data_IF_361631489699
#
_entry.id   IF_361631489699
#
_cell.length_a   1.000
_cell.length_b   1.000
_cell.length_c   1.000
_cell.angle_alpha   90.00
_cell.angle_beta   90.00
_cell.angle_gamma   90.00
#
_symmetry.space_group_name_H-M   'P 1'
#
loop_
_entity.id
_entity.type
_entity.pdbx_description
1 polymer ?
#
# COMPACT_ATOMS: atom_id res chain seq x y z
N UNK A 1 -24.50 -9.32 -5.61
CA UNK A 1 -24.76 -7.99 -5.93
C UNK A 1 -23.02 -7.47 -5.69
N UNK A 2 -22.49 -6.67 -6.21
CA UNK A 2 -21.65 -5.80 -5.35
C UNK A 2 -21.59 -4.77 -4.84
N UNK A 3 -21.73 -4.67 -3.62
CA UNK A 3 -21.64 -3.08 -2.79
C UNK A 3 -19.90 -2.34 -2.92
N UNK A 4 -20.03 -1.35 -3.48
CA UNK A 4 -18.56 -0.56 -3.29
C UNK A 4 -18.66 1.15 -2.29
N UNK A 5 -17.58 0.94 -1.60
CA UNK A 5 -17.84 1.90 -0.58
C UNK A 5 -17.73 3.17 -1.46
N UNK A 6 -18.44 4.33 -1.15
CA UNK A 6 -18.13 5.63 -1.58
C UNK A 6 -17.21 6.33 -0.79
N UNK A 7 -16.11 6.11 -1.70
CA UNK A 7 -14.82 6.48 -1.11
C UNK A 7 -14.56 8.38 -1.13
N UNK A 8 -15.54 9.15 -0.21
CA UNK A 8 -15.37 10.54 -0.50
C UNK A 8 -14.63 11.60 -0.64
N UNK A 9 -13.79 11.00 0.53
CA UNK A 9 -12.63 11.94 0.44
C UNK A 9 -11.65 12.20 -0.69
N UNK A 10 -11.59 10.81 -1.23
CA UNK A 10 -10.64 10.73 -2.76
C UNK A 10 -11.96 11.14 -3.68
N UNK A 11 -13.08 11.56 -3.53
CA UNK A 11 -13.83 12.17 -4.48
C UNK A 11 -13.39 13.40 -5.95
N UNK A 12 -12.57 14.29 -5.13
CA UNK A 12 -11.97 15.23 -5.81
C UNK A 12 -10.73 15.00 -6.68
N UNK A 13 -10.19 13.92 -6.35
CA UNK A 13 -8.34 13.83 -6.45
C UNK A 13 -8.78 12.65 -7.67
N UNK A 14 -9.15 12.11 -8.26
CA UNK A 14 -9.47 11.44 -9.46
C UNK A 14 -8.95 9.59 -9.18
N UNK A 15 -8.64 9.77 -7.82
CA UNK A 15 -8.74 8.68 -7.30
C UNK A 15 -9.65 7.77 -6.94
N UNK A 16 -10.94 7.98 -6.51
CA UNK A 16 -11.55 7.38 -6.30
C UNK A 16 -11.57 5.94 -7.24
N UNK A 17 -11.87 5.32 -6.21
CA UNK A 17 -11.98 3.42 -6.61
C UNK A 17 -13.47 3.21 -7.31
N UNK A 18 -14.58 3.79 -6.37
CA UNK A 18 -16.33 3.36 -6.67
C UNK A 18 -16.27 3.90 -8.28
N UNK A 19 -15.85 4.92 -7.94
CA UNK A 19 -16.56 5.75 -9.86
C UNK A 19 -16.09 4.36 -11.01
N UNK A 20 -14.44 4.20 -11.00
CA UNK A 20 -13.97 3.34 -11.93
C UNK A 20 -14.75 1.75 -11.75
N UNK A 21 -14.80 1.35 -10.45
CA UNK A 21 -15.61 0.26 -10.45
C UNK A 21 -16.73 0.23 -11.12
N UNK A 22 -17.99 1.41 -10.34
CA UNK A 22 -19.16 1.57 -10.88
C UNK A 22 -18.96 1.30 -12.46
N UNK A 23 -18.28 2.41 -13.50
CA UNK A 23 -18.04 2.36 -14.73
C UNK A 23 -17.90 1.40 -15.12
N UNK A 24 -16.90 0.02 -14.47
CA UNK A 24 -16.63 -1.13 -15.37
C UNK A 24 -17.69 -1.86 -15.06
N UNK A 25 -18.23 -1.88 -14.16
CA UNK A 25 -19.45 -3.15 -13.39
C UNK A 25 -20.55 -2.71 -14.41
N UNK A 26 -21.18 -1.73 -14.58
CA UNK A 26 -21.86 -0.97 -15.40
C UNK A 26 -21.89 -1.58 -17.44
N UNK A 27 -20.42 -1.65 -17.46
CA UNK A 27 -20.09 -1.72 -18.86
C UNK A 27 -20.47 -3.02 -19.05
N UNK A 28 -20.21 -3.70 -17.91
CA UNK A 28 -20.10 -5.54 -17.58
C UNK A 28 -21.86 -5.58 -17.13
N UNK A 29 -22.60 -5.06 -17.48
CA UNK A 29 -24.18 -5.21 -16.47
C UNK A 29 -24.35 -5.86 -15.19
N UNK A 30 -23.04 -6.39 -14.62
CA UNK A 30 -23.17 -6.34 -13.34
C UNK A 30 -23.66 -5.48 -12.28
N UNK A 31 -24.64 -6.39 -11.46
CA UNK A 31 -25.69 -5.67 -10.38
C UNK A 31 -24.35 -4.56 -9.45
N UNK A 32 -24.59 -3.63 -8.98
CA UNK A 32 -24.12 -2.96 -7.94
C UNK A 32 -24.72 -1.90 -7.07
N UNK A 33 -24.61 -1.62 -5.91
CA UNK A 33 -24.96 -0.69 -5.31
C UNK A 33 -23.85 -0.01 -4.62
N UNK A 34 -23.59 1.68 -4.73
CA UNK A 34 -22.62 2.54 -3.91
C UNK A 34 -23.05 2.77 -2.48
N UNK A 35 -22.18 3.00 -1.72
CA UNK A 35 -22.80 2.59 -0.45
C UNK A 35 -21.64 3.71 0.53
N UNK A 36 -22.36 4.99 1.26
CA UNK A 36 -21.24 5.27 2.44
C UNK A 36 -20.82 4.18 3.53
N UNK A 37 -19.74 3.13 3.18
CA UNK A 37 -18.93 2.70 4.76
C UNK A 37 -18.73 3.10 5.41
N UNK A 38 -18.46 4.17 5.06
CA UNK A 38 -18.26 5.32 7.00
C UNK A 38 -19.57 5.80 7.42
N UNK A 39 -21.12 5.76 6.84
CA UNK A 39 -22.03 5.83 7.79
C UNK A 39 -22.57 4.61 8.35
N UNK A 40 -22.73 4.27 9.51
CA UNK A 40 -23.18 3.41 10.52
C UNK A 40 -24.33 2.78 10.62
N UNK A 41 -25.40 3.90 10.02
CA UNK A 41 -26.47 3.40 10.15
C UNK A 41 -27.05 2.78 8.61
N UNK A 42 -26.32 3.87 7.42
CA UNK A 42 -26.30 2.72 6.37
C UNK A 42 -25.96 1.10 5.71
N UNK A 43 -24.40 1.31 6.54
CA UNK A 43 -24.01 0.10 6.89
C UNK A 43 -25.00 -0.81 7.30
N UNK A 44 -25.02 -0.53 8.76
CA UNK A 44 -26.13 -1.57 9.47
C UNK A 44 -27.36 -1.52 8.73
N UNK A 45 -28.32 -0.77 7.87
CA UNK A 45 -29.42 -1.16 7.45
C UNK A 45 -29.17 -2.15 5.98
N UNK A 46 -27.73 -2.77 5.57
CA UNK A 46 -27.89 -3.51 4.84
C UNK A 46 -27.82 -5.10 5.13
N UNK A 47 -29.38 -5.95 4.13
CA UNK A 47 -29.03 -7.23 3.78
C UNK A 47 -28.60 -7.79 2.98
N UNK A 48 -27.49 -8.18 2.95
CA UNK A 48 -26.77 -8.44 1.81
C UNK A 48 -26.91 -10.67 1.98
N UNK A 49 -26.52 -10.98 0.74
CA UNK A 49 -27.19 -12.25 0.65
C UNK A 49 -25.65 -12.92 0.84
N UNK A 50 -25.34 -14.64 0.58
CA UNK A 50 -24.21 -14.76 1.06
C UNK A 50 -22.97 -14.84 -0.11
N UNK A 51 -23.88 -14.38 -1.45
CA UNK A 51 -22.78 -14.16 -2.83
C UNK A 51 -22.59 -12.97 -2.71
N UNK A 52 -23.11 -11.90 -1.96
CA UNK A 52 -22.78 -10.40 -2.23
C UNK A 52 -21.18 -10.23 -1.86
N UNK A 53 -20.87 -9.08 -2.32
CA UNK A 53 -19.75 -8.48 -2.17
C UNK A 53 -19.86 -7.25 -1.85
N UNK A 54 -18.44 -7.28 -0.77
CA UNK A 54 -18.51 -5.59 -0.45
C UNK A 54 -16.85 -5.48 -0.87
N UNK A 55 -16.59 -4.19 -1.40
CA UNK A 55 -15.62 -3.40 -1.97
C UNK A 55 -15.38 -2.47 -1.50
N UNK A 56 -13.87 -1.83 -0.94
CA UNK A 56 -13.72 -0.59 -0.28
C UNK A 56 -12.37 -0.38 -0.31
N UNK A 57 -12.19 1.00 -0.61
CA UNK A 57 -10.69 1.65 -0.55
C UNK A 57 -11.22 2.63 1.03
N UNK A 58 -10.28 1.98 2.01
CA UNK A 58 -10.80 2.89 2.75
C UNK A 58 -9.38 3.93 3.17
N UNK A 59 -9.33 5.06 3.68
CA UNK A 59 -7.79 5.75 3.38
C UNK A 59 -7.19 6.09 4.10
N UNK A 60 -5.91 6.57 4.58
CA UNK A 60 -4.68 6.13 5.23
C UNK A 60 -5.12 7.73 6.31
N UNK A 61 -5.59 8.27 6.25
CA UNK A 61 -5.85 9.66 6.87
C UNK A 61 -6.77 8.85 8.39
N UNK A 62 -6.59 10.05 8.93
CA UNK A 62 -7.11 9.53 10.76
C UNK A 62 -7.86 9.60 10.88
N UNK A 63 -8.73 10.64 9.90
CA UNK A 63 -10.70 10.49 10.01
C UNK A 63 -10.87 8.97 9.31
N UNK A 64 -10.83 9.08 8.10
CA UNK A 64 -11.35 7.55 7.46
C UNK A 64 -10.68 6.60 8.46
N UNK A 65 -10.04 6.08 9.05
CA UNK A 65 -9.30 5.40 9.63
C UNK A 65 -10.12 5.21 11.14
N UNK A 66 -10.92 6.68 11.91
CA UNK A 66 -11.60 6.20 12.71
C UNK A 66 -13.06 5.76 12.59
N UNK A 67 -13.79 6.69 11.35
CA UNK A 67 -14.75 6.10 10.91
C UNK A 67 -15.18 4.37 10.07
N UNK A 68 -13.94 4.08 9.55
CA UNK A 68 -13.53 2.66 9.22
C UNK A 68 -13.81 1.89 10.76
N UNK A 69 -12.72 1.97 11.51
CA UNK A 69 -12.97 1.23 13.01
C UNK A 69 -14.31 1.09 13.24
N UNK A 70 -15.53 2.21 13.01
CA UNK A 70 -16.87 1.56 13.22
C UNK A 70 -17.66 0.76 12.71
N UNK A 71 -17.38 1.34 11.35
CA UNK A 71 -18.10 0.40 10.05
C UNK A 71 -17.74 -0.38 9.63
N UNK A 72 -15.97 -1.06 9.71
CA UNK A 72 -15.54 -2.42 9.16
C UNK A 72 -16.06 -3.69 10.02
N UNK A 73 -15.91 -3.27 11.51
CA UNK A 73 -16.99 -4.56 12.06
C UNK A 73 -18.05 -5.50 11.64
N UNK A 74 -19.09 -4.01 11.02
CA UNK A 74 -20.22 -4.48 10.50
C UNK A 74 -19.94 -4.76 9.43
N UNK A 75 -19.29 -3.95 8.44
CA UNK A 75 -19.41 -4.58 7.38
C UNK A 75 -18.86 -6.35 7.40
N UNK A 76 -17.75 -6.92 7.89
CA UNK A 76 -17.29 -8.10 7.82
C UNK A 76 -18.00 -9.30 8.68
N UNK A 77 -19.17 -8.61 9.75
CA UNK A 77 -19.98 -9.59 9.80
C UNK A 77 -21.51 -9.93 9.22
N UNK A 78 -22.15 -8.67 8.04
CA UNK A 78 -22.71 -8.67 6.75
C UNK A 78 -22.20 -9.37 5.75
N UNK A 79 -20.83 -9.60 5.31
CA UNK A 79 -20.86 -10.05 4.46
C UNK A 79 -19.53 -10.89 4.33
N UNK A 80 -19.85 -11.96 3.41
CA UNK A 80 -18.57 -13.35 3.48
C UNK A 80 -17.42 -12.56 2.46
N UNK A 81 -17.51 -11.97 1.92
CA UNK A 81 -16.72 -11.32 0.82
C UNK A 81 -16.39 -9.74 0.78
N UNK A 82 -15.39 -9.69 1.77
CA UNK A 82 -15.20 -8.05 1.55
C UNK A 82 -13.57 -8.12 1.49
N UNK A 83 -13.69 -6.88 0.81
CA UNK A 83 -12.23 -6.17 0.28
C UNK A 83 -12.05 -4.98 1.33
N UNK A 84 -11.17 -4.79 1.84
CA UNK A 84 -9.75 -5.12 2.28
C UNK A 84 -10.76 -6.46 3.23
N UNK A 85 -10.23 -7.86 3.52
CA UNK A 85 -10.62 -8.96 4.38
C UNK A 85 -9.75 -8.10 5.83
N UNK A 86 -10.88 -8.70 6.58
CA UNK A 86 -10.80 -8.79 8.35
C UNK A 86 -8.76 -9.01 8.37
N UNK A 87 -8.69 -9.93 8.14
CA UNK A 87 -7.57 -10.86 8.37
C UNK A 87 -6.38 -9.45 7.90
N UNK A 88 -6.28 -9.04 6.26
CA UNK A 88 -5.34 -8.61 6.09
C UNK A 88 -5.60 -6.84 6.19
N UNK A 89 -7.03 -6.15 6.68
CA UNK A 89 -6.68 -5.21 7.00
C UNK A 89 -6.09 -4.23 8.45
N UNK A 90 -6.06 -5.51 9.54
CA UNK A 90 -5.12 -6.12 10.89
C UNK A 90 -3.74 -5.43 10.46
N UNK A 91 -3.33 -5.55 9.23
CA UNK A 91 -1.78 -5.31 8.91
C UNK A 91 -1.75 -3.53 8.72
N UNK A 92 -2.92 -3.37 7.88
CA UNK A 92 -3.11 -1.92 7.19
C UNK A 92 -2.25 -0.72 7.79
N UNK A 93 -1.54 -0.37 7.35
CA UNK A 93 -0.07 1.07 7.79
C UNK A 93 0.53 0.81 9.12
N UNK A 94 0.29 -0.32 9.31
CA UNK A 94 1.03 -0.88 10.48
C UNK A 94 2.67 -1.71 10.36
N UNK A 95 3.37 -1.31 10.24
CA UNK A 95 5.06 -1.67 9.92
C UNK A 95 5.44 -2.56 10.85
N UNK A 96 4.93 -2.45 12.19
CA UNK A 96 5.59 -3.63 13.44
C UNK A 96 4.71 -4.37 13.27
N UNK A 97 3.54 -4.41 12.66
CA UNK A 97 2.73 -6.07 12.42
C UNK A 97 3.30 -6.71 11.48
N UNK A 98 3.17 -6.21 10.56
CA UNK A 98 3.65 -6.67 8.91
C UNK A 98 5.39 -7.02 9.32
N UNK A 99 6.39 -6.54 9.88
CA UNK A 99 7.22 -7.32 10.15
C UNK A 99 7.41 -8.46 11.18
N UNK A 100 6.35 -8.36 11.64
CA UNK A 100 6.26 -9.50 12.80
C UNK A 100 5.98 -10.92 12.13
N UNK A 101 4.64 -10.10 11.31
CA UNK A 101 3.96 -11.34 9.98
C UNK A 101 5.38 -11.86 9.04
N UNK A 102 5.86 -10.77 8.56
CA UNK A 102 7.19 -11.23 8.08
C UNK A 102 8.00 -12.24 8.48
N UNK A 103 8.47 -11.94 9.60
CA UNK A 103 9.32 -13.23 10.43
C UNK A 103 8.58 -14.31 10.51
N UNK A 104 7.61 -14.24 11.27
CA UNK A 104 6.47 -15.58 11.40
C UNK A 104 6.56 -16.35 10.54
N UNK A 105 6.57 -16.04 9.01
CA UNK A 105 5.95 -16.90 8.11
C UNK A 105 7.15 -16.70 7.04
N UNK A 106 8.54 -16.28 7.51
CA UNK A 106 9.87 -16.86 7.24
C UNK A 106 9.92 -15.54 5.69
N UNK A 107 9.16 -14.34 5.53
CA UNK A 107 9.45 -13.77 4.04
C UNK A 107 10.40 -12.99 4.11
N UNK A 108 11.75 -13.50 3.20
CA UNK A 108 13.07 -11.97 3.47
C UNK A 108 12.53 -10.82 3.53
N UNK A 109 13.21 -10.40 4.72
CA UNK A 109 12.96 -8.74 5.21
C UNK A 109 14.29 -8.32 5.62
N UNK A 110 14.52 -7.02 5.72
CA UNK A 110 15.77 -6.40 6.66
C UNK A 110 14.90 -6.80 7.53
N UNK A 111 16.24 -6.58 8.76
CA UNK A 111 16.55 -6.56 10.18
C UNK A 111 15.91 -5.53 10.68
N UNK A 112 14.68 -5.23 11.73
CA UNK A 112 13.89 -4.41 11.87
C UNK A 112 14.10 -4.46 13.53
N UNK A 113 14.04 -3.33 14.39
CA UNK A 113 14.21 -3.42 15.76
C UNK A 113 13.01 -2.76 16.43
N UNK A 114 11.86 -2.71 16.98
CA UNK A 114 11.18 -1.79 18.02
C UNK A 114 11.85 -1.20 19.01
N UNK A 115 11.80 0.18 19.04
CA UNK A 115 12.57 1.28 19.53
C UNK A 115 11.43 1.93 20.58
N UNK A 116 11.43 1.82 21.79
CA UNK A 116 10.41 2.49 22.71
C UNK A 116 11.31 3.83 23.16
N UNK A 117 12.60 4.69 22.89
CA UNK A 117 13.07 5.12 23.85
C UNK A 117 14.40 5.13 23.21
N UNK A 118 14.80 6.42 23.19
CA UNK A 118 16.68 7.08 23.24
C UNK A 118 17.59 5.93 23.18
N UNK A 119 17.52 5.01 24.57
CA UNK A 119 18.11 4.39 25.04
C UNK A 119 18.11 2.78 24.77
N UNK A 120 17.15 2.58 24.15
CA UNK A 120 16.59 1.24 23.48
C UNK A 120 17.59 1.24 21.93
N UNK A 121 17.66 2.46 21.19
CA UNK A 121 18.21 2.84 20.37
C UNK A 121 19.65 3.14 20.36
N UNK A 122 20.20 3.43 21.66
CA UNK A 122 21.49 3.30 21.76
C UNK A 122 22.12 2.06 22.26
N UNK A 123 21.26 0.95 22.73
CA UNK A 123 21.56 -0.64 23.01
C UNK A 123 21.45 -1.39 21.40
N UNK A 124 21.00 -0.67 20.47
CA UNK A 124 20.55 -1.89 19.65
C UNK A 124 22.06 -1.90 18.95
N UNK A 125 22.30 -3.64 18.35
CA UNK A 125 23.56 -4.12 17.95
C UNK A 125 23.14 -3.76 16.63
N UNK A 126 22.61 -2.29 15.80
CA UNK A 126 22.58 -2.07 14.43
C UNK A 126 23.56 -1.61 14.13
N UNK A 127 24.04 -1.41 12.45
CA UNK A 127 25.16 -0.96 11.92
C UNK A 127 24.21 0.39 11.36
N UNK A 128 24.75 1.61 11.42
CA UNK A 128 24.94 2.41 10.53
C UNK A 128 25.51 2.88 9.43
N UNK A 129 24.75 3.56 8.19
CA UNK A 129 23.20 3.96 8.68
C UNK A 129 22.36 3.32 8.61
N UNK A 130 21.17 4.38 9.22
CA UNK A 130 20.11 3.12 9.48
C UNK A 130 18.78 4.15 9.02
N UNK A 131 17.55 3.26 8.55
CA UNK A 131 16.27 3.87 8.34
C UNK A 131 15.20 3.88 9.58
N UNK A 132 14.65 4.82 10.39
CA UNK A 132 13.67 5.19 11.49
C UNK A 132 12.45 5.43 10.48
N UNK A 133 11.51 4.61 11.21
CA UNK A 133 9.76 4.72 10.62
C UNK A 133 9.32 4.51 11.58
N UNK A 134 7.78 5.30 11.64
CA UNK A 134 6.69 5.51 12.52
C UNK A 134 6.01 3.79 12.18
N UNK A 135 5.67 2.79 13.43
CA UNK A 135 4.53 2.03 13.07
C UNK A 135 3.50 2.28 12.25
N UNK A 136 3.10 3.88 12.62
CA UNK A 136 1.97 4.02 11.52
C UNK A 136 2.26 5.02 10.36
N UNK A 137 1.72 4.81 9.49
CA UNK A 137 1.91 5.92 8.49
C UNK A 137 2.06 5.30 6.78
N UNK A 138 1.78 5.87 5.73
CA UNK A 138 1.99 5.96 4.56
C UNK A 138 2.53 6.80 3.54
N UNK A 139 2.61 6.90 2.14
CA UNK A 139 3.60 7.68 1.71
C UNK A 139 5.13 8.00 1.99
N UNK A 140 5.77 7.39 2.80
CA UNK A 140 7.16 8.00 3.41
C UNK A 140 7.23 8.87 4.33
N UNK A 141 5.92 9.09 5.06
CA UNK A 141 5.72 10.81 5.43
C UNK A 141 6.44 10.47 6.74
N UNK A 142 6.63 9.17 7.17
CA UNK A 142 7.51 9.15 8.71
C UNK A 142 8.74 8.06 8.45
N UNK A 143 9.34 8.29 7.23
CA UNK A 143 10.25 7.62 7.36
C UNK A 143 11.87 8.25 7.50
N UNK A 144 12.78 8.19 8.06
CA UNK A 144 13.98 9.12 7.77
C UNK A 144 15.34 8.40 7.90
N UNK A 145 16.30 8.94 7.19
CA UNK A 145 17.65 8.08 7.23
C UNK A 145 18.50 8.63 7.91
N UNK A 146 19.10 8.19 8.64
CA UNK A 146 20.73 8.24 9.44
C UNK A 146 21.96 8.14 9.13
N UNK A 147 22.81 8.74 8.97
CA UNK A 147 24.30 7.72 8.99
C UNK A 147 24.77 7.39 10.30
N UNK A 148 24.47 8.14 11.53
CA UNK A 148 25.04 7.73 12.54
C UNK A 148 24.29 8.31 13.60
N UNK A 149 24.63 7.72 14.76
CA UNK A 149 23.39 7.71 15.68
C UNK A 149 23.30 9.30 16.66
N UNK A 150 24.30 10.00 16.31
CA UNK A 150 24.41 11.59 17.26
C UNK A 150 23.35 12.00 16.09
N UNK A 151 23.45 11.99 14.42
CA UNK A 151 22.14 12.42 13.84
C UNK A 151 20.74 12.30 14.30
N UNK A 152 20.38 11.30 14.53
CA UNK A 152 19.18 10.99 15.17
C UNK A 152 19.04 11.98 16.88
N UNK A 153 20.31 12.07 17.50
CA UNK A 153 20.18 12.78 18.39
C UNK A 153 19.68 14.35 18.78
N UNK A 154 20.71 14.82 17.58
CA UNK A 154 21.11 16.05 17.44
C UNK A 154 19.46 16.94 16.43
N UNK A 155 18.52 15.70 16.32
CA UNK A 155 17.48 16.42 15.45
C UNK A 155 17.30 17.04 14.14
N UNK A 156 18.75 17.34 14.04
CA UNK A 156 19.17 18.55 13.06
C UNK A 156 18.72 18.04 11.06
N UNK A 157 18.06 16.47 11.03
CA UNK A 157 18.14 16.58 9.83
C UNK A 157 16.41 15.67 9.72
N UNK A 158 15.70 15.83 11.18
CA UNK A 158 14.25 15.80 11.26
C UNK A 158 13.43 16.48 10.71
N UNK A 159 13.08 16.10 9.90
CA UNK A 159 11.63 17.02 9.01
C UNK A 159 10.30 16.60 9.87
N UNK A 160 10.06 17.86 10.47
CA UNK A 160 8.73 17.82 11.39
C UNK A 160 8.77 16.61 12.24
N UNK A 161 9.61 16.20 12.75
CA UNK A 161 9.94 15.21 14.09
C UNK A 161 10.52 15.74 15.45
N UNK A 162 9.91 16.16 16.31
CA UNK A 162 10.47 16.31 17.42
C UNK A 162 11.06 14.84 18.45
N UNK A 163 12.25 15.27 18.62
CA UNK A 163 12.87 14.06 20.26
C UNK A 163 11.40 13.30 20.62
N UNK A 164 10.72 14.02 20.93
CA UNK A 164 9.20 13.14 21.50
C UNK A 164 8.27 12.72 20.58
N UNK A 165 7.89 13.03 19.58
CA UNK A 165 7.28 12.37 18.53
C UNK A 165 8.43 11.32 17.97
N UNK A 166 9.56 10.92 17.69
CA UNK A 166 10.21 10.03 17.15
C UNK A 166 9.84 9.16 17.77
N UNK A 167 9.61 8.55 18.82
CA UNK A 167 9.75 7.16 19.58
C UNK A 167 7.89 6.62 20.00
N UNK A 168 7.38 5.55 19.86
CA UNK A 168 8.28 4.76 19.79
C UNK A 168 8.22 4.78 17.89
N UNK A 169 9.25 4.04 17.54
CA UNK A 169 9.66 3.63 16.57
C UNK A 169 10.36 2.98 15.89
N UNK A 170 10.40 2.18 14.68
CA UNK A 170 11.00 1.15 13.96
C UNK A 170 12.32 1.49 13.59
N UNK A 171 13.38 1.24 14.06
CA UNK A 171 15.18 0.58 13.41
C UNK A 171 15.16 -0.03 12.57
N UNK A 172 15.38 0.10 11.19
CA UNK A 172 15.78 -0.80 10.22
C UNK A 172 17.10 -0.65 9.55
N UNK A 173 17.72 -2.07 9.22
CA UNK A 173 18.65 -1.68 8.88
C UNK A 173 18.61 -1.18 6.79
N UNK A 174 19.79 -0.58 6.99
CA UNK A 174 19.54 0.51 4.97
C UNK A 174 20.45 -0.36 4.14
N UNK A 175 20.07 -0.29 3.53
CA UNK A 175 20.72 -1.00 2.12
C UNK A 175 20.84 -0.27 1.10
N UNK A 176 22.13 -0.05 0.36
CA UNK A 176 22.44 1.07 -0.25
C UNK A 176 21.89 0.69 -1.79
N UNK A 177 21.20 1.29 -2.10
CA UNK A 177 20.18 0.44 -3.60
C UNK A 177 19.74 1.89 -4.25
N UNK A 178 19.61 0.93 -5.42
CA UNK A 178 19.31 2.17 -6.66
C UNK A 178 17.59 2.29 -6.61
N UNK A 179 16.99 1.28 -6.58
CA UNK A 179 15.47 1.18 -6.86
C UNK A 179 15.28 0.15 -5.94
N UNK A 180 13.92 0.75 -5.42
CA UNK A 180 13.05 -0.60 -4.95
C UNK A 180 12.17 -0.76 -5.67
N UNK A 181 11.57 -1.80 -5.71
CA UNK A 181 10.64 -2.81 -6.24
C UNK A 181 8.97 -2.34 -5.99
N UNK A 182 8.47 -2.18 -6.86
CA UNK A 182 6.43 -2.26 -6.12
C UNK A 182 6.22 -3.56 -7.11
N UNK A 183 5.52 -4.54 -6.13
CA UNK A 183 4.97 -5.69 -6.81
C UNK A 183 3.37 -5.55 -6.43
N UNK A 184 2.58 -5.24 -7.52
CA UNK A 184 0.78 -5.15 -7.14
C UNK A 184 0.57 -7.20 -7.66
N UNK A 185 0.20 -7.76 -6.35
CA UNK A 185 -0.32 -9.01 -7.03
C UNK A 185 -1.52 -9.36 -6.91
N UNK A 186 -2.49 -9.72 -8.08
CA UNK A 186 -3.89 -9.77 -8.18
C UNK A 186 -3.91 -11.56 -8.87
N UNK A 187 -4.05 -12.50 -7.64
CA UNK A 187 -4.25 -14.04 -7.41
C UNK A 187 -2.86 -14.47 -8.59
N UNK A 188 -3.16 -14.68 -9.70
CA UNK A 188 -2.54 -15.37 -10.60
C UNK A 188 -1.55 -14.62 -11.67
N UNK A 189 -1.87 -13.09 -11.17
CA UNK A 189 -1.52 -12.00 -12.45
C UNK A 189 -0.35 -11.24 -11.16
N UNK A 190 1.01 -10.58 -11.92
CA UNK A 190 1.56 -9.48 -11.67
C UNK A 190 1.41 -8.24 -12.14
N UNK A 191 1.77 -7.21 -11.62
CA UNK A 191 2.79 -5.88 -11.85
C UNK A 191 4.18 -5.61 -11.50
N UNK A 192 4.63 -5.53 -11.92
CA UNK A 192 6.45 -4.67 -11.46
C UNK A 192 6.97 -3.68 -11.89
N UNK A 193 6.91 -2.95 -11.04
CA UNK A 193 7.84 -1.51 -11.28
C UNK A 193 8.93 -1.16 -10.32
N UNK A 194 9.64 -0.25 -11.21
CA UNK A 194 10.52 -0.09 -9.73
C UNK A 194 10.93 1.51 -9.97
N UNK A 195 11.25 2.05 -8.56
CA UNK A 195 11.41 3.09 -8.56
C UNK A 195 12.81 3.79 -8.29
N UNK A 196 12.94 4.95 -8.92
CA UNK A 196 14.59 5.45 -8.35
C UNK A 196 14.63 6.12 -6.63
N UNK A 197 15.63 5.16 -6.00
CA UNK A 197 15.50 5.38 -4.37
C UNK A 197 16.84 6.61 -4.47
N UNK A 198 16.41 7.65 -3.98
CA UNK A 198 17.43 9.04 -3.39
C UNK A 198 17.06 9.18 -2.11
N UNK A 199 17.59 8.08 -1.38
CA UNK A 199 17.72 8.39 0.13
C UNK A 199 18.65 8.91 0.91
N UNK A 200 19.93 9.34 0.20
CA UNK A 200 21.24 10.01 0.85
C UNK A 200 21.13 11.54 0.27
N UNK A 201 19.98 12.60 -0.80
CA UNK A 201 20.19 13.45 -0.83
C UNK A 201 18.24 14.00 -0.19
N UNK A 202 17.94 13.18 0.79
CA UNK A 202 16.45 13.48 1.50
C UNK A 202 15.30 14.15 0.37
N UNK A 203 15.52 13.81 -1.11
CA UNK A 203 14.39 13.66 -2.29
C UNK A 203 13.55 12.87 -1.55
N UNK A 204 12.95 12.30 -0.55
CA UNK A 204 11.47 11.91 -0.03
C UNK A 204 10.58 12.43 -1.22
N UNK A 205 9.54 12.10 -1.72
CA UNK A 205 8.62 12.35 -2.10
C UNK A 205 8.14 13.66 -1.00
N UNK A 206 8.69 15.05 -1.27
CA UNK A 206 8.04 15.52 -0.37
C UNK A 206 6.68 15.98 -0.25
N UNK A 207 6.27 15.24 0.92
CA UNK A 207 4.94 16.22 1.30
C UNK A 207 5.60 17.15 2.19
N UNK A 208 4.82 18.52 2.23
CA UNK A 208 5.11 19.21 3.14
C UNK A 208 4.99 19.20 4.44
N UNK A 209 5.80 18.44 5.24
CA UNK A 209 5.72 18.10 6.33
C UNK A 209 5.26 19.34 7.52
N UNK A 210 4.71 18.95 8.49
CA UNK A 210 4.34 19.68 9.56
C UNK A 210 2.99 20.67 9.70
N UNK A 211 1.96 19.98 8.79
CA UNK A 211 0.65 20.82 9.01
C UNK A 211 -0.22 19.33 8.71
N UNK A 212 -0.81 18.90 10.13
CA UNK A 212 -1.91 17.56 9.69
C UNK A 212 -3.06 18.82 8.53
N UNK A 213 -3.27 18.40 7.85
CA UNK A 213 -4.64 19.10 7.28
C UNK A 213 -5.61 18.93 7.84
N UNK A 214 -6.08 20.04 8.02
CA UNK A 214 -7.27 19.98 9.10
C UNK A 214 -8.48 20.26 8.02
N UNK A 215 -8.43 20.73 6.94
CA UNK A 215 -9.41 21.13 6.13
C UNK A 215 -9.33 19.87 4.22
N UNK A 216 -10.11 19.87 3.76
CA UNK A 216 -10.32 19.62 2.41
C UNK A 216 -9.54 20.11 1.44
N UNK A 217 -9.69 21.66 1.57
CA UNK A 217 -8.59 22.74 0.97
C UNK A 217 -7.18 22.05 1.11
N UNK A 218 -6.81 21.99 2.33
CA UNK A 218 -5.06 21.69 3.60
C UNK A 218 -4.94 19.93 2.12
N UNK A 219 -5.93 19.60 2.28
CA UNK A 219 -5.86 18.25 1.57
C UNK A 219 -5.25 18.34 0.27
N UNK A 220 -5.99 19.32 -0.49
CA UNK A 220 -5.98 19.82 -2.14
C UNK A 220 -4.46 20.16 -2.22
N UNK A 221 -4.13 21.56 -1.63
CA UNK A 221 -2.91 22.48 -1.67
C UNK A 221 -1.59 21.11 -1.46
N UNK A 222 -1.85 20.28 -0.04
CA UNK A 222 -0.74 19.13 0.18
C UNK A 222 -0.79 18.37 -1.02
N UNK A 223 -1.80 18.35 -2.10
CA UNK A 223 -2.02 17.29 -3.24
C UNK A 223 -1.38 18.22 -4.35
N UNK A 224 -0.85 19.26 -4.37
CA UNK A 224 -0.29 19.74 -5.68
C UNK A 224 0.58 19.12 -5.71
N UNK A 225 1.61 18.92 -6.69
CA UNK A 225 2.06 17.50 -6.85
C UNK A 225 3.63 18.17 -6.92
N UNK A 226 4.23 17.85 -6.20
CA UNK A 226 5.41 17.81 -6.07
C UNK A 226 6.01 16.27 -6.66
N UNK A 227 4.88 15.80 -7.30
CA UNK A 227 5.15 13.91 -7.66
C UNK A 227 6.12 14.17 -9.22
N UNK A 228 6.03 15.49 -9.71
CA UNK A 228 7.10 15.44 -11.00
C UNK A 228 8.44 14.46 -10.63
N UNK A 229 8.63 13.68 -9.92
CA UNK A 229 9.99 13.37 -9.80
C UNK A 229 10.09 11.95 -9.16
N UNK A 230 8.93 11.18 -8.76
CA UNK A 230 9.36 9.66 -8.83
C UNK A 230 9.10 9.07 -10.16
N UNK A 231 10.48 8.73 -10.72
CA UNK A 231 10.46 8.08 -11.82
C UNK A 231 10.25 6.84 -11.87
N UNK A 232 9.03 5.87 -12.49
CA UNK A 232 8.65 4.91 -12.06
C UNK A 232 9.03 4.16 -13.15
N UNK A 233 9.57 2.91 -13.26
CA UNK A 233 10.45 2.26 -14.56
C UNK A 233 9.41 0.53 -14.64
N UNK A 234 9.20 0.84 -16.23
CA UNK A 234 8.86 -1.13 -15.99
C UNK A 234 10.08 -1.88 -16.04
N UNK A 235 9.67 -2.66 -15.01
CA UNK A 235 10.53 -3.56 -14.57
C UNK A 235 10.44 -5.10 -14.58
N UNK A 236 9.87 -5.52 -15.80
CA UNK A 236 9.73 -6.89 -16.34
C UNK A 236 10.34 -7.86 -16.56
N UNK A 237 11.93 -7.02 -17.33
CA UNK A 237 12.56 -7.26 -17.26
C UNK A 237 13.67 -7.74 -16.52
N UNK A 238 13.47 -7.26 -15.55
CA UNK A 238 14.54 -7.56 -13.67
C UNK A 238 13.82 -8.82 -13.60
N UNK A 239 13.05 -9.33 -13.94
CA UNK A 239 12.18 -10.41 -13.04
C UNK A 239 13.08 -11.49 -13.93
N UNK A 240 14.18 -12.04 -12.70
CA UNK A 240 14.81 -13.45 -12.58
C UNK A 240 14.05 -14.29 -11.53
N UNK A 241 14.88 -15.70 -11.86
CA UNK A 241 14.24 -16.76 -11.39
C UNK A 241 13.65 -16.28 -9.21
N UNK A 242 14.73 -15.78 -8.76
CA UNK A 242 14.68 -15.63 -7.66
C UNK A 242 13.75 -14.48 -7.21
N UNK A 243 13.26 -13.70 -7.92
CA UNK A 243 12.40 -12.76 -8.09
C UNK A 243 10.81 -13.45 -8.10
N UNK A 244 11.08 -14.42 -8.89
CA UNK A 244 9.88 -14.92 -9.57
C UNK A 244 9.54 -16.05 -7.80
N UNK A 245 10.62 -16.48 -7.44
CA UNK A 245 10.22 -17.88 -6.29
C UNK A 245 9.74 -16.56 -5.01
N UNK A 246 10.57 -15.30 -4.88
CA UNK A 246 9.67 -14.26 -3.79
C UNK A 246 8.42 -13.94 -4.21
N UNK A 247 8.09 -13.86 -5.43
CA UNK A 247 6.44 -13.44 -6.05
C UNK A 247 5.57 -14.81 -5.58
N UNK A 248 5.81 -16.21 -6.23
CA UNK A 248 4.98 -16.95 -5.63
C UNK A 248 4.78 -17.15 -3.85
N UNK A 249 6.07 -17.25 -3.63
CA UNK A 249 5.98 -17.28 -2.22
C UNK A 249 4.87 -16.35 -1.73
N UNK A 250 4.84 -14.96 -1.69
CA UNK A 250 4.16 -13.71 -1.64
C UNK A 250 2.47 -14.19 -2.07
N UNK A 251 2.65 -14.28 -2.53
CA UNK A 251 1.31 -15.01 -3.12
C UNK A 251 0.47 -16.22 -2.87
N UNK A 252 1.12 -16.66 -2.31
CA UNK A 252 0.64 -18.21 -1.57
C UNK A 252 0.23 -17.92 0.02
N UNK A 253 1.53 -17.19 0.86
CA UNK A 253 1.15 -16.10 1.80
C UNK A 253 -0.15 -14.77 1.60
N UNK A 254 0.06 -14.65 1.13
CA UNK A 254 -1.30 -13.39 0.49
C UNK A 254 -2.71 -13.98 0.69
N UNK A 255 -2.83 -15.30 -0.17
CA UNK A 255 -4.40 -16.13 0.05
C UNK A 255 -4.58 -17.10 1.08
N UNK A 256 -3.51 -17.82 1.92
CA UNK A 256 -3.65 -18.24 2.85
C UNK A 256 -3.82 -17.72 4.20
N UNK A 257 -3.06 -16.89 4.47
CA UNK A 257 -2.57 -16.17 6.00
C UNK A 257 -3.40 -14.98 5.62
N UNK A 258 -3.59 -14.03 4.75
CA UNK A 258 -3.98 -12.60 4.77
C UNK A 258 -5.83 -12.64 3.87
N UNK A 259 -6.31 -14.02 3.69
CA UNK A 259 -7.08 -13.45 2.67
C UNK A 259 -7.08 -12.66 1.57
N UNK A 260 -6.57 -12.51 0.90
CA UNK A 260 -6.94 -11.57 0.14
C UNK A 260 -6.40 -11.76 -1.30
N UNK A 261 -6.89 -11.25 -2.45
CA UNK A 261 -6.57 -11.41 -3.64
C UNK A 261 -5.90 -10.11 -4.62
N UNK A 262 -5.82 -9.50 -3.73
CA UNK A 262 -5.00 -8.18 -3.99
C UNK A 262 -4.17 -7.83 -2.89
N UNK A 263 -2.84 -7.26 -3.51
CA UNK A 263 -2.12 -6.63 -2.40
C UNK A 263 -0.63 -5.73 -3.06
N UNK A 264 -0.20 -4.84 -2.36
CA UNK A 264 0.86 -4.34 -3.41
C UNK A 264 2.46 -4.45 -2.20
N UNK A 265 3.42 -5.02 -2.50
CA UNK A 265 4.98 -5.25 -1.93
C UNK A 265 5.74 -4.04 -2.22
N UNK A 266 6.45 -3.98 -1.43
CA UNK A 266 7.54 -3.11 -1.51
C UNK A 266 8.94 -4.04 -1.05
N UNK A 267 9.95 -4.51 -2.26
CA UNK A 267 11.03 -5.28 -1.87
C UNK A 267 12.14 -3.85 -2.09
N UNK A 268 13.31 -4.54 -1.94
CA UNK A 268 14.70 -3.92 -2.53
C UNK A 268 15.40 -5.41 -2.94
N UNK A 269 16.20 -5.08 -3.73
CA UNK A 269 16.87 -6.58 -4.90
C UNK A 269 18.53 -6.02 -3.67
N UNK A 270 18.91 -6.70 -3.03
CA UNK A 270 20.03 -6.79 -2.15
C UNK A 270 21.20 -7.24 -2.45
N UNK A 271 22.22 -7.44 -1.91
CA UNK A 271 23.31 -8.52 -2.69
C UNK A 271 23.31 -9.90 -2.24
N UNK A 272 22.33 -10.13 -0.68
CA UNK A 272 21.65 -11.43 -0.51
C UNK A 272 20.07 -12.11 -1.55
N UNK A 273 20.29 -11.42 -2.08
CA UNK A 273 18.52 -11.51 -2.63
C UNK A 273 17.51 -10.43 -2.63
N UNK A 274 16.47 -10.74 -2.55
CA UNK A 274 15.16 -10.02 -2.66
C UNK A 274 14.76 -10.13 -1.14
N UNK A 275 14.48 -8.27 -0.56
CA UNK A 275 13.96 -8.79 0.74
C UNK A 275 12.98 -7.80 0.65
N UNK A 276 11.96 -8.04 1.37
CA UNK A 276 10.50 -7.22 1.52
C UNK A 276 10.64 -5.88 2.58
N UNK A 277 10.33 -4.97 1.95
CA UNK A 277 10.11 -3.77 3.01
C UNK A 277 8.99 -3.48 3.72
N UNK A 278 7.92 -3.53 2.89
CA UNK A 278 6.63 -3.63 3.67
C UNK A 278 5.20 -3.85 2.94
N UNK A 279 4.41 -4.41 3.10
CA UNK A 279 3.15 -4.55 2.30
C UNK A 279 1.89 -3.41 2.38
N UNK A 280 1.24 -3.20 0.92
CA UNK A 280 0.26 -2.31 1.32
C UNK A 280 -0.84 -3.39 1.06
N UNK A 281 -1.94 -3.43 1.85
CA UNK A 281 -3.35 -4.22 1.85
C UNK A 281 -3.95 -3.41 0.72
N UNK A 282 -4.14 -1.64 1.13
CA UNK A 282 -5.12 -1.08 -0.07
C UNK A 282 -4.20 -0.19 -0.47
N UNK A 283 -4.07 -0.40 -1.74
CA UNK A 283 -3.07 0.28 -3.08
C UNK A 283 -3.64 1.41 -3.93
N UNK A 284 -3.01 2.09 -4.72
CA UNK A 284 -3.26 2.69 -5.91
C UNK A 284 -3.43 1.37 -6.97
N UNK A 285 -4.77 0.88 -7.43
CA UNK A 285 -4.46 0.08 -8.51
C UNK A 285 -4.79 0.59 -9.72
N UNK A 286 -3.24 1.08 -9.82
CA UNK A 286 -2.59 1.68 -11.38
C UNK A 286 -1.58 0.48 -11.80
N UNK A 287 -2.10 -0.19 -13.28
CA UNK A 287 -1.11 -0.83 -13.94
C UNK A 287 -0.42 -0.12 -14.77
N UNK A 288 1.19 0.58 -14.42
CA UNK A 288 2.28 1.39 -15.39
C UNK A 288 2.04 0.37 -16.36
N UNK A 289 2.21 1.36 -17.47
CA UNK A 289 2.36 1.05 -19.08
C UNK A 289 1.43 -0.48 -19.79
N UNK A 290 0.54 -0.74 -18.51
CA UNK A 290 -0.79 -0.99 -18.93
C UNK A 290 -0.04 -2.97 -19.52
N UNK A 291 0.54 -2.98 -18.57
CA UNK A 291 0.97 -4.54 -19.01
C UNK A 291 1.14 -5.30 -17.47
N UNK A 292 0.78 -6.86 -17.32
CA UNK A 292 0.73 -7.29 -16.18
C UNK A 292 1.39 -8.66 -16.85
N UNK A 293 2.05 -9.47 -15.80
CA UNK A 293 2.57 -10.50 -15.91
C UNK A 293 1.47 -11.93 -15.33
N UNK A 294 0.55 -12.79 -16.36
CA UNK A 294 0.11 -14.15 -15.89
C UNK A 294 1.04 -15.34 -15.42
N UNK A 295 0.92 -15.29 -14.48
CA UNK A 295 1.70 -16.67 -13.75
C UNK A 295 1.58 -18.09 -13.89
N UNK A 296 0.25 -18.22 -14.78
CA UNK A 296 -1.04 -19.44 -15.00
C UNK A 296 -0.17 -19.43 -17.05
N UNK A 297 -0.36 -18.79 -17.40
CA UNK A 297 -0.05 -18.54 -18.43
C UNK A 297 1.53 -18.20 -19.05
N UNK A 298 2.48 -18.04 -18.36
CA UNK A 298 4.02 -17.58 -18.43
C UNK A 298 3.92 -16.42 -19.19
N UNK A 299 3.10 -15.20 -19.56
CA UNK A 299 3.31 -14.15 -20.46
C UNK A 299 3.04 -13.05 -20.09
N UNK A 300 3.71 -12.19 -20.66
CA UNK A 300 3.00 -10.57 -20.34
C UNK A 300 1.76 -10.39 -21.41
N UNK A 301 1.03 -9.85 -20.64
CA UNK A 301 -0.51 -9.37 -20.82
C UNK A 301 -0.40 -7.99 -21.19
N UNK A 302 -0.95 -7.10 -22.62
CA UNK A 302 -0.30 -6.21 -22.90
C UNK A 302 -1.52 -5.72 -23.25
N UNK A 303 -2.24 -4.72 -22.43
CA UNK A 303 -3.31 -3.63 -22.55
C UNK A 303 -3.18 -2.96 -23.70
N UNK A 304 -3.66 -2.46 -24.85
CA UNK A 304 -3.92 -1.37 -25.91
C UNK A 304 -4.06 -0.30 -24.99
N UNK A 305 -3.37 0.97 -24.81
CA UNK A 305 -3.50 2.18 -24.79
C UNK A 305 -4.26 3.19 -25.83
N UNK A 306 -5.39 3.24 -25.22
CA UNK A 306 -6.00 4.77 -25.90
C UNK A 306 -5.54 5.97 -25.56
N UNK A 307 -5.08 6.90 -26.93
CA UNK A 307 -4.57 7.77 -27.11
C UNK A 307 -4.92 8.93 -26.13
N UNK A 308 -5.89 9.11 -25.40
CA UNK A 308 -6.97 10.11 -24.76
C UNK A 308 -7.02 9.73 -23.36
N UNK A 309 -7.25 8.54 -22.48
CA UNK A 309 -7.03 7.88 -21.29
C UNK A 309 -6.20 8.09 -20.25
N UNK A 310 -4.84 8.38 -20.32
CA UNK A 310 -3.80 8.07 -19.77
C UNK A 310 -4.13 7.19 -18.28
N UNK A 311 -3.53 7.64 -17.17
CA UNK A 311 -3.74 6.74 -15.96
C UNK A 311 -5.40 6.64 -15.71
N UNK A 312 -6.47 7.06 -16.41
CA UNK A 312 -7.85 6.60 -15.75
C UNK A 312 -7.64 5.18 -16.69
N UNK A 313 -7.22 4.90 -18.00
CA UNK A 313 -7.33 3.67 -18.64
C UNK A 313 -6.49 2.64 -17.59
N UNK A 314 -5.41 2.82 -17.29
CA UNK A 314 -4.14 2.22 -16.26
C UNK A 314 -5.14 1.49 -15.17
N UNK A 315 -5.72 2.78 -14.24
CA UNK A 315 -6.97 2.14 -13.31
C UNK A 315 -7.77 1.44 -13.39
N UNK A 316 -8.93 1.32 -14.63
CA UNK A 316 -10.04 0.27 -14.85
C UNK A 316 -9.21 -1.04 -15.22
N UNK A 317 -8.03 -0.72 -15.98
CA UNK A 317 -7.27 -2.17 -16.06
C UNK A 317 -7.07 -3.02 -15.02
N UNK A 318 -6.46 -2.24 -13.81
CA UNK A 318 -6.24 -2.89 -12.57
C UNK A 318 -7.77 -3.19 -11.67
N UNK A 319 -8.54 -2.09 -11.81
CA UNK A 319 -10.34 -2.24 -10.93
C UNK A 319 -10.39 -3.98 -11.66
N UNK A 320 -10.70 -3.98 -13.06
CA UNK A 320 -10.84 -4.91 -13.71
C UNK A 320 -10.48 -6.26 -13.90
N UNK A 321 -9.11 -6.50 -12.65
CA UNK A 321 -8.16 -7.68 -12.21
C UNK A 321 -8.98 -7.97 -11.17
N UNK A 322 -8.56 -6.59 -10.06
CA UNK A 322 -9.62 -6.65 -9.14
C UNK A 322 -10.75 -7.73 -8.78
N UNK A 323 -11.68 -7.09 -9.37
CA UNK A 323 -12.94 -7.47 -9.47
C UNK A 323 -13.28 -9.24 -9.71
N UNK A 324 -12.52 -9.41 -10.94
CA UNK A 324 -12.60 -10.60 -11.85
C UNK A 324 -12.23 -11.46 -10.46
N UNK A 325 -11.25 -11.37 -9.78
CA UNK A 325 -10.64 -12.33 -8.84
C UNK A 325 -11.56 -12.57 -7.55
N UNK A 326 -12.84 -11.54 -7.69
CA UNK A 326 -13.71 -11.35 -5.83
C UNK A 326 -15.01 -12.56 -7.03
N UNK A 327 -15.25 -12.43 -8.46
CA UNK A 327 -16.90 -12.33 -8.62
C UNK A 327 -15.97 -14.07 -9.27
N UNK A 328 -15.56 -14.33 -9.89
CA UNK A 328 -14.96 -15.74 -10.52
C UNK A 328 -14.52 -16.73 -8.83
#
# INVERSE_FOLDING_TARGET
MIYIHKDVIYETVGGSWYYNIAHYLRKKRVSYKVVNGHNVDEVTSLNPTKDDIFIGRFAHDELDKKLSKQTLPIIWDKFDKVFPSKKSYYFYDNKKRQYKFMLENKIPCLKTYSVKNKKDLSNLKIKYPIVLKKSWGAGSEQVNYFDKFEDVIDNKKNRGWTLKSIYPTLAQEYEDVEYDYKILLFDSKFVIYKRLMNWKNGNKVNFPYGTEPNTREDILKLRKPPFKDVKMYDAFDDVDEDLMKVIKKLLKIQKEKLDTYFMGWDLLKTKDGYKVLEFSVVNEIMIPNLKLFDLSKKEIIKYPSKKYFGDREKKIVGIKNLINEYIN
#
